data_IF_766660287441
#
_entry.id   IF_766660287441
#
_cell.length_a   1.000
_cell.length_b   1.000
_cell.length_c   1.000
_cell.angle_alpha   90.00
_cell.angle_beta   90.00
_cell.angle_gamma   90.00
#
_symmetry.space_group_name_H-M   'P 1'
#
loop_
_entity.id
_entity.type
_entity.pdbx_description
1 polymer ?
#
# COMPACT_ATOMS: atom_id res chain seq x y z
N UNK A 1 8.62 -6.39 -32.98
CA UNK A 1 8.11 -7.35 -32.07
C UNK A 1 9.48 -6.84 -31.06
N UNK A 2 8.48 -6.32 -29.77
CA UNK A 2 9.08 -5.99 -28.62
C UNK A 2 10.40 -7.04 -28.34
N UNK A 3 11.68 -6.29 -27.91
CA UNK A 3 12.52 -7.26 -27.10
C UNK A 3 12.05 -7.01 -25.72
N UNK A 4 12.84 -8.41 -25.41
CA UNK A 4 12.12 -9.18 -23.84
C UNK A 4 12.72 -8.18 -22.81
N UNK A 5 13.51 -7.34 -23.10
CA UNK A 5 13.58 -6.28 -22.32
C UNK A 5 12.66 -4.85 -21.89
N UNK A 6 12.00 -4.55 -23.23
CA UNK A 6 11.00 -3.54 -23.03
C UNK A 6 9.52 -4.39 -22.23
N UNK A 7 9.53 -5.33 -22.70
CA UNK A 7 8.29 -6.05 -22.04
C UNK A 7 8.12 -5.89 -20.12
N UNK A 8 9.80 -6.80 -20.17
CA UNK A 8 9.88 -6.07 -18.54
C UNK A 8 10.26 -5.17 -17.92
N UNK A 9 10.57 -4.10 -18.62
CA UNK A 9 10.35 -2.63 -18.39
C UNK A 9 8.72 -2.18 -18.14
N UNK A 10 8.01 -2.45 -19.29
CA UNK A 10 6.74 -2.06 -19.38
C UNK A 10 5.53 -2.63 -18.26
N UNK A 11 6.27 -3.87 -18.07
CA UNK A 11 5.34 -4.56 -16.71
C UNK A 11 6.13 -4.30 -15.16
N UNK A 12 7.05 -4.04 -15.09
CA UNK A 12 7.82 -3.32 -13.91
C UNK A 12 6.87 -1.49 -13.67
N UNK A 13 6.60 -0.71 -15.39
CA UNK A 13 5.98 0.35 -14.85
C UNK A 13 4.66 0.19 -14.62
N UNK A 14 4.04 -0.94 -15.31
CA UNK A 14 2.87 -1.47 -14.41
C UNK A 14 2.41 -1.40 -13.37
N UNK A 15 3.31 -3.02 -12.92
CA UNK A 15 3.48 -2.33 -11.28
C UNK A 15 3.38 -1.43 -10.36
N UNK A 16 4.92 -0.74 -10.62
CA UNK A 16 4.84 0.49 -9.82
C UNK A 16 3.26 1.36 -10.22
N UNK A 17 2.61 1.74 -11.56
CA UNK A 17 1.45 2.77 -11.75
C UNK A 17 0.52 2.06 -10.49
N UNK A 18 0.20 0.28 -10.63
CA UNK A 18 -0.69 0.42 -10.21
C UNK A 18 -0.89 0.28 -8.29
N UNK A 19 0.34 -0.17 -7.63
CA UNK A 19 0.63 -0.03 -6.68
C UNK A 19 -0.16 1.60 -6.09
N UNK A 20 0.76 2.68 -6.78
CA UNK A 20 0.21 4.01 -6.55
C UNK A 20 -1.21 4.17 -6.79
N UNK A 21 -1.90 3.87 -7.96
CA UNK A 21 -3.30 4.08 -7.60
C UNK A 21 -4.15 3.39 -6.84
N UNK A 22 -3.81 1.83 -6.49
CA UNK A 22 -4.13 0.95 -5.07
C UNK A 22 -3.61 2.02 -3.69
N UNK A 23 -2.96 2.79 -3.91
CA UNK A 23 -2.66 3.45 -2.49
C UNK A 23 -3.62 4.32 -2.12
N UNK A 24 -3.78 5.26 -3.44
CA UNK A 24 -4.66 6.63 -3.73
C UNK A 24 -6.24 6.12 -3.07
N UNK A 25 -6.44 4.86 -4.00
CA UNK A 25 -8.20 3.99 -3.69
C UNK A 25 -7.89 3.99 -2.51
N UNK A 26 -7.37 3.12 -2.03
CA UNK A 26 -7.49 2.66 -0.36
C UNK A 26 -7.60 4.04 0.53
N UNK A 27 -6.19 5.36 0.16
CA UNK A 27 -6.36 6.35 1.13
C UNK A 27 -7.83 6.92 1.20
N UNK A 28 -8.30 6.89 0.03
CA UNK A 28 -9.48 7.67 -0.18
C UNK A 28 -10.77 7.24 0.35
N UNK A 29 -11.06 5.51 -0.02
CA UNK A 29 -11.93 4.79 0.83
C UNK A 29 -11.56 4.96 2.37
N UNK A 30 -10.71 4.31 2.85
CA UNK A 30 -10.27 4.69 4.73
C UNK A 30 -10.51 5.93 5.04
N UNK A 31 -10.41 7.04 4.58
CA UNK A 31 -10.59 8.07 4.70
C UNK A 31 -12.19 9.03 5.17
N UNK A 32 -12.95 8.22 3.75
CA UNK A 32 -14.24 8.50 4.25
C UNK A 32 -15.00 7.22 4.93
N UNK A 33 -14.29 6.27 4.98
CA UNK A 33 -14.77 5.43 6.05
C UNK A 33 -14.45 5.70 7.63
N UNK A 34 -13.14 6.38 7.96
CA UNK A 34 -13.05 6.81 9.17
C UNK A 34 -13.54 8.32 9.72
N UNK A 35 -14.02 9.16 8.78
CA UNK A 35 -14.58 10.09 8.58
C UNK A 35 -15.85 10.54 9.55
N UNK A 36 -16.57 9.15 8.74
CA UNK A 36 -17.87 8.76 9.75
C UNK A 36 -18.00 8.26 10.84
N UNK A 37 -16.67 8.20 11.68
CA UNK A 37 -16.55 7.63 13.07
C UNK A 37 -16.74 8.64 13.77
N UNK A 38 -16.55 8.63 15.21
CA UNK A 38 -16.79 9.72 16.39
C UNK A 38 -15.07 9.13 16.67
N UNK A 39 -14.73 10.17 17.03
CA UNK A 39 -13.29 10.06 17.30
C UNK A 39 -12.83 9.60 18.81
N UNK A 40 -13.59 9.17 19.77
CA UNK A 40 -13.43 8.74 20.76
C UNK A 40 -13.69 6.64 20.47
N UNK A 41 -14.27 6.52 19.32
CA UNK A 41 -14.30 4.77 18.63
C UNK A 41 -13.15 4.86 17.65
N UNK A 42 -12.48 6.12 17.18
CA UNK A 42 -10.96 6.17 16.13
C UNK A 42 -10.06 5.82 16.99
N UNK A 43 -10.05 7.00 18.12
CA UNK A 43 -8.69 6.26 18.88
C UNK A 43 -8.85 4.88 19.90
N UNK A 44 -9.77 4.39 20.04
CA UNK A 44 -9.70 3.29 20.94
C UNK A 44 -9.55 1.94 19.93
N UNK A 45 -9.71 2.14 18.69
CA UNK A 45 -9.19 1.35 17.92
C UNK A 45 -7.85 1.64 17.13
N UNK A 46 -7.70 2.30 17.28
CA UNK A 46 -6.10 3.33 16.71
C UNK A 46 -5.19 2.56 18.25
N UNK A 47 -5.25 3.01 19.30
CA UNK A 47 -4.80 2.06 20.49
C UNK A 47 -5.09 0.68 20.80
N UNK A 48 -5.76 0.50 20.70
CA UNK A 48 -5.99 -1.39 20.70
C UNK A 48 -5.33 -2.28 19.85
N UNK A 49 -5.09 -1.98 18.24
CA UNK A 49 -4.48 -2.47 17.18
C UNK A 49 -3.35 -1.65 16.90
N UNK A 50 -2.52 -0.95 17.84
CA UNK A 50 -1.04 -0.39 17.41
C UNK A 50 -0.19 -1.03 17.03
N UNK A 51 0.10 -2.03 17.55
CA UNK A 51 0.97 -2.98 16.79
C UNK A 51 0.42 -3.12 15.31
N UNK A 52 -0.49 -3.56 14.99
CA UNK A 52 -1.52 -3.90 13.44
C UNK A 52 -0.91 -2.59 12.65
N UNK A 53 -1.67 -1.33 13.32
CA UNK A 53 -1.08 -0.44 12.51
C UNK A 53 0.18 0.00 12.46
N UNK A 54 1.49 -0.22 13.21
CA UNK A 54 2.36 0.06 13.40
C UNK A 54 3.12 -0.68 12.32
N UNK A 55 2.60 -2.11 12.37
CA UNK A 55 3.18 -3.00 11.15
C UNK A 55 2.55 -2.57 9.56
N UNK A 56 1.21 -2.25 9.56
CA UNK A 56 1.23 -1.40 8.16
C UNK A 56 1.86 -0.49 7.89
N UNK A 57 2.20 0.75 8.47
CA UNK A 57 3.00 1.59 8.58
C UNK A 57 4.58 1.43 7.96
N UNK A 58 5.26 0.29 8.64
CA UNK A 58 6.73 0.06 8.55
C UNK A 58 6.66 -0.78 7.30
N UNK A 59 5.38 -1.53 6.72
CA UNK A 59 5.44 -2.42 5.73
C UNK A 59 5.57 -1.53 4.31
N UNK A 60 4.63 -0.02 4.24
CA UNK A 60 4.59 0.73 3.19
C UNK A 60 5.54 1.64 3.42
N UNK A 61 6.67 1.66 4.56
CA UNK A 61 8.42 2.49 4.81
C UNK A 61 9.12 1.51 3.71
N UNK A 62 9.23 0.61 4.46
CA UNK A 62 10.00 -0.68 4.02
C UNK A 62 9.70 -0.61 2.04
N UNK A 63 8.31 -0.43 1.80
CA UNK A 63 8.19 -0.77 0.02
C UNK A 63 8.64 0.33 -0.51
N UNK A 64 8.31 1.25 -0.06
CA UNK A 64 8.79 2.90 -0.39
C UNK A 64 10.47 2.21 -1.01
N UNK A 65 11.17 2.22 0.35
CA UNK A 65 12.74 1.80 0.68
C UNK A 65 13.01 0.81 -0.56
N UNK A 66 12.47 -0.33 -0.89
CA UNK A 66 12.27 -0.77 -1.95
C UNK A 66 12.65 -0.56 -3.04
N UNK A 67 11.60 0.62 -3.78
CA UNK A 67 11.22 1.17 -5.05
C UNK A 67 12.55 1.92 -4.76
N UNK A 68 12.79 2.83 -4.32
CA UNK A 68 14.09 3.47 -4.38
C UNK A 68 15.61 2.59 -4.93
N UNK A 69 15.70 1.82 -3.60
CA UNK A 69 16.55 0.81 -4.08
C UNK A 69 16.71 0.25 -5.31
N UNK A 70 15.64 -0.41 -6.03
CA UNK A 70 15.52 -0.94 -7.15
C UNK A 70 15.67 0.07 -8.15
N UNK A 71 15.53 1.45 -8.46
CA UNK A 71 15.89 2.32 -8.95
C UNK A 71 17.34 2.67 -9.51
N UNK A 72 18.02 2.31 -8.46
CA UNK A 72 19.24 2.51 -8.22
C UNK A 72 19.85 2.21 -9.85
N UNK A 73 20.07 0.57 -9.39
CA UNK A 73 20.54 0.13 -10.47
C UNK A 73 19.95 0.15 -12.26
N UNK A 74 19.22 0.71 -12.39
CA UNK A 74 18.63 1.39 -13.75
C UNK A 74 19.88 2.35 -13.93
N UNK A 75 19.87 3.40 -13.31
CA UNK A 75 20.82 5.07 -12.94
C UNK A 75 21.60 4.85 -13.42
N UNK A 76 22.83 3.56 -12.86
CA UNK A 76 24.02 3.23 -12.97
C UNK A 76 24.58 2.03 -13.82
N UNK A 77 23.68 1.52 -14.53
CA UNK A 77 23.67 0.64 -16.42
C UNK A 77 24.58 -0.23 -16.00
N UNK A 78 23.70 -1.19 -14.42
CA UNK A 78 24.30 -2.39 -14.43
C UNK A 78 23.75 -3.64 -15.14
N UNK A 79 24.67 -4.51 -15.28
CA UNK A 79 23.79 -5.71 -16.67
C UNK A 79 22.62 -5.74 -15.59
N UNK A 80 21.23 -6.17 -16.07
CA UNK A 80 20.18 -7.42 -15.55
C UNK A 80 19.46 -6.08 -14.64
N UNK A 81 19.88 -5.30 -14.60
CA UNK A 81 18.73 -3.86 -14.26
C UNK A 81 17.36 -3.91 -14.23
N UNK A 82 17.00 -4.22 -15.97
CA UNK A 82 15.55 -4.74 -15.96
C UNK A 82 14.63 -5.42 -15.25
N UNK A 83 15.74 -6.75 -14.96
CA UNK A 83 14.80 -7.86 -13.72
C UNK A 83 15.59 -7.25 -12.19
N UNK A 84 16.03 -6.85 -11.88
CA UNK A 84 16.11 -5.68 -10.24
C UNK A 84 14.96 -4.69 -10.32
N UNK A 85 14.43 -4.10 -11.39
CA UNK A 85 13.50 -2.99 -11.52
C UNK A 85 11.70 -3.84 -11.35
N UNK A 86 11.86 -5.27 -11.83
CA UNK A 86 11.18 -5.74 -12.00
C UNK A 86 10.55 -6.52 -10.57
N UNK A 87 11.66 -7.29 -9.96
CA UNK A 87 11.83 -7.60 -8.69
C UNK A 87 11.07 -6.29 -7.53
N UNK A 88 11.45 -5.11 -7.64
CA UNK A 88 11.65 -4.00 -7.38
C UNK A 88 9.92 -3.82 -7.19
N UNK A 89 9.51 -3.76 -7.98
CA UNK A 89 8.14 -3.14 -8.84
C UNK A 89 6.90 -4.41 -8.00
N UNK A 90 7.40 -5.69 -7.94
CA UNK A 90 6.23 -6.66 -7.30
C UNK A 90 6.61 -6.84 -5.53
N UNK A 91 7.63 -6.43 -5.13
CA UNK A 91 8.09 -6.18 -3.65
C UNK A 91 7.11 -5.42 -3.33
N UNK A 92 7.26 -4.19 -3.88
CA UNK A 92 6.88 -2.83 -3.34
C UNK A 92 5.27 -3.06 -3.81
N UNK A 93 4.36 -3.67 -4.60
CA UNK A 93 3.12 -4.12 -4.96
C UNK A 93 2.77 -5.47 -4.14
N UNK A 94 3.41 -5.94 -3.42
CA UNK A 94 3.00 -7.38 -2.42
C UNK A 94 3.54 -6.31 -0.91
N UNK A 95 4.25 -5.49 -1.01
CA UNK A 95 4.27 -4.83 0.81
C UNK A 95 3.24 -3.71 0.74
N UNK A 96 3.02 -3.12 -0.58
CA UNK A 96 1.63 -2.10 -0.29
C UNK A 96 0.28 -2.86 0.12
N UNK A 97 -0.36 -3.78 -0.93
CA UNK A 97 -0.90 -4.90 -0.63
C UNK A 97 -1.34 -6.05 0.84
N UNK A 98 -0.06 -6.03 1.24
CA UNK A 98 0.00 -6.54 2.65
C UNK A 98 -0.17 -5.13 3.71
N UNK A 99 0.61 -3.77 3.46
CA UNK A 99 0.58 -2.51 4.72
C UNK A 99 -1.16 -2.46 4.32
N UNK A 100 -1.95 -2.22 3.33
CA UNK A 100 -3.14 -2.29 3.60
C UNK A 100 -4.27 -3.67 3.69
N UNK A 101 -3.79 -4.65 4.38
CA UNK A 101 -4.39 -5.69 4.95
C UNK A 101 -4.52 -5.46 6.32
N UNK A 102 -2.92 -5.07 6.53
CA UNK A 102 -3.15 -4.60 8.29
C UNK A 102 -3.59 -3.58 8.63
N UNK A 103 -3.87 -2.10 7.69
CA UNK A 103 -4.45 -1.28 8.18
C UNK A 103 -5.99 -1.16 7.94
N UNK A 104 -6.00 -1.58 6.78
CA UNK A 104 -7.49 -2.06 6.93
C UNK A 104 -8.43 -3.35 8.01
N UNK A 105 -7.26 -4.54 8.35
CA UNK A 105 -8.24 -5.34 9.66
C UNK A 105 -8.08 -4.38 10.89
N UNK A 106 -7.42 -3.58 10.61
CA UNK A 106 -6.83 -2.95 12.13
C UNK A 106 -8.40 -1.65 12.44
N UNK A 107 -8.56 -0.81 11.42
CA UNK A 107 -9.14 0.41 11.47
C UNK A 107 -10.63 -0.04 11.10
N UNK A 108 -10.70 -0.58 10.05
CA UNK A 108 -12.55 -1.44 9.65
C UNK A 108 -13.40 -1.19 10.27
N UNK A 109 -14.26 -0.75 10.54
CA UNK A 109 -15.53 -0.78 10.71
C UNK A 109 -16.66 -1.22 10.12
N UNK A 110 -17.56 -2.43 10.01
CA UNK A 110 -18.06 -2.59 9.62
C UNK A 110 -19.86 -1.68 10.04
N UNK A 111 -20.27 -1.19 8.81
CA UNK A 111 -21.43 -0.88 8.89
C UNK A 111 -22.60 -1.31 9.47
N UNK A 112 -22.48 -2.27 9.95
CA UNK A 112 -23.78 -2.89 10.93
C UNK A 112 -23.26 -2.28 12.59
N UNK A 113 -21.76 -2.43 12.96
CA UNK A 113 -21.43 -1.72 13.78
C UNK A 113 -21.69 -0.18 13.73
N UNK A 114 -21.21 0.24 13.21
CA UNK A 114 -21.22 2.18 12.71
C UNK A 114 -22.58 2.34 12.92
N UNK A 115 -23.53 1.85 12.66
CA UNK A 115 -25.28 1.84 13.16
C UNK A 115 -25.39 1.79 14.62
N UNK A 116 -24.44 1.42 15.40
CA UNK A 116 -24.96 1.27 16.93
C UNK A 116 -24.28 2.32 17.55
N UNK A 117 -23.50 2.85 16.89
CA UNK A 117 -22.39 4.11 17.64
C UNK A 117 -23.51 5.42 17.19
N UNK A 118 -24.54 5.32 16.37
CA UNK A 118 -25.04 6.60 15.88
C UNK A 118 -24.64 7.20 14.71
N UNK A 119 -23.44 6.53 13.97
CA UNK A 119 -22.87 6.96 12.37
C UNK A 119 -23.87 7.08 11.25
N UNK A 120 -24.46 8.61 11.03
CA UNK A 120 -25.05 8.30 9.50
C UNK A 120 -24.71 7.93 8.58
N UNK A 121 -25.27 7.10 7.82
CA UNK A 121 -25.19 5.96 6.96
C UNK A 121 -25.20 6.84 5.68
#
# INVERSE_FOLDING_TARGET
MATEVEIIRGVSAAFLLGGWTLLSSFGIVLYFSLRGLPKEVLGARLFLNLDKVGRGFLLLSLAFAVILLAAVPANVGVPGAPYIGLAGSCAWFVATLLSMYYLFKSLYVPRTIRKKFGAPS
#
